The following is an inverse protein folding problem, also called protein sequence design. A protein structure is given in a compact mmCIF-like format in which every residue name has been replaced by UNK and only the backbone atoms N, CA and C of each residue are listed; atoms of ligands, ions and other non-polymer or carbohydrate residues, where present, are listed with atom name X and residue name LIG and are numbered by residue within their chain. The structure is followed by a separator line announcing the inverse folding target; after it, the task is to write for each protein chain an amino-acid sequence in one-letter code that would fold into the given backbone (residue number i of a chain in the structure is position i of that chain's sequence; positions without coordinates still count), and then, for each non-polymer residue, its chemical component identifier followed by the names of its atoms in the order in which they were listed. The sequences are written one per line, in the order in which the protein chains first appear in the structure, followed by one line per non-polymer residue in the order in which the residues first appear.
data_IF_499295414582
#
_entry.id   IF_499295414582
#
_cell.length_a   1.000
_cell.length_b   1.000
_cell.length_c   1.000
_cell.angle_alpha   90.00
_cell.angle_beta   90.00
_cell.angle_gamma   90.00
#
_symmetry.space_group_name_H-M   'P 1'
#
loop_
_entity.id
_entity.type
_entity.pdbx_description
1 polymer ?
#
# COMPACT_ATOMS: atom_id res chain seq x y z
N UNK A 1 -11.27 1.13 0.79
CA UNK A 1 -10.70 1.34 -0.67
C UNK A 1 -10.67 0.20 -0.83
N UNK A 2 -10.31 -0.74 -1.17
CA UNK A 2 -10.48 -1.60 -2.07
C UNK A 2 -12.35 -1.52 -2.41
N UNK A 3 -13.13 -2.27 -1.76
CA UNK A 3 -14.38 -2.25 -2.23
C UNK A 3 -14.80 -1.26 -2.82
N UNK A 4 -14.28 0.30 -2.73
CA UNK A 4 -14.95 1.52 -3.14
C UNK A 4 -14.22 1.32 -4.66
N UNK A 5 -12.77 0.90 -4.95
CA UNK A 5 -12.40 0.70 -6.61
C UNK A 5 -13.27 -0.54 -6.93
N UNK A 6 -13.84 -1.40 -6.36
CA UNK A 6 -14.87 -2.39 -6.88
C UNK A 6 -16.09 -1.85 -7.75
N UNK A 7 -16.39 -0.94 -6.64
CA UNK A 7 -17.99 -0.37 -6.93
C UNK A 7 -17.57 0.65 -7.51
N UNK A 8 -16.56 1.40 -7.89
CA UNK A 8 -16.71 2.51 -8.86
C UNK A 8 -16.01 2.31 -10.26
N UNK A 9 -15.20 0.60 -10.97
CA UNK A 9 -15.55 0.43 -11.30
C UNK A 9 -16.97 -0.76 -11.95
N UNK A 10 -17.38 -1.37 -11.11
CA UNK A 10 -18.94 -1.72 -11.41
C UNK A 10 -19.79 -0.68 -11.89
N UNK A 11 -19.53 0.46 -11.43
CA UNK A 11 -20.57 1.78 -11.97
C UNK A 11 -20.14 2.15 -13.19
N UNK A 12 -18.69 2.47 -13.22
CA UNK A 12 -18.10 3.05 -14.24
C UNK A 12 -18.60 1.93 -15.90
N UNK A 13 -18.45 0.43 -15.43
CA UNK A 13 -18.41 -0.97 -16.60
C UNK A 13 -20.28 -0.77 -16.98
N UNK A 14 -20.71 -0.35 -16.01
CA UNK A 14 -23.02 -0.35 -16.27
C UNK A 14 -22.88 0.72 -16.70
N UNK A 15 -22.31 2.33 -16.98
CA UNK A 15 -22.27 3.42 -17.70
C UNK A 15 -21.66 3.81 -18.67
N UNK A 16 -20.78 2.44 -18.92
CA UNK A 16 -20.00 2.55 -20.35
C UNK A 16 -20.89 2.02 -21.66
N UNK A 17 -20.48 2.19 -22.75
CA UNK A 17 -21.35 1.66 -23.90
C UNK A 17 -20.38 0.68 -24.21
N UNK A 18 -20.88 -0.66 -24.29
CA UNK A 18 -20.77 -2.15 -24.59
C UNK A 18 -19.48 -1.63 -25.74
N UNK A 19 -18.38 -2.32 -25.70
CA UNK A 19 -17.75 -2.54 -26.85
C UNK A 19 -17.92 -3.68 -27.33
N UNK A 20 -18.39 -4.80 -26.25
CA UNK A 20 -18.49 -5.93 -26.57
C UNK A 20 -19.40 -6.92 -28.06
N UNK A 21 -19.01 -7.92 -28.48
CA UNK A 21 -19.67 -8.14 -29.60
C UNK A 21 -21.20 -8.50 -28.96
N UNK A 22 -22.11 -8.50 -29.14
CA UNK A 22 -23.44 -8.95 -28.50
C UNK A 22 -23.76 -10.31 -28.94
N UNK A 23 -22.83 -11.47 -29.44
CA UNK A 23 -23.01 -12.83 -29.01
C UNK A 23 -21.93 -13.45 -28.17
N UNK A 24 -20.46 -12.56 -27.86
CA UNK A 24 -19.71 -13.11 -27.38
C UNK A 24 -19.86 -13.38 -25.33
N UNK A 25 -19.20 -14.21 -24.98
CA UNK A 25 -18.76 -14.23 -23.69
C UNK A 25 -18.47 -12.87 -22.92
N UNK A 26 -19.42 -12.22 -21.84
CA UNK A 26 -18.66 -10.99 -21.82
C UNK A 26 -17.95 -11.72 -19.79
N UNK A 27 -16.96 -11.47 -19.88
CA UNK A 27 -16.48 -12.26 -18.71
C UNK A 27 -16.10 -11.35 -17.76
N UNK A 28 -16.24 -9.87 -17.68
CA UNK A 28 -16.28 -8.94 -16.99
C UNK A 28 -16.89 -8.47 -15.97
N UNK A 29 -18.54 -9.04 -16.25
CA UNK A 29 -19.61 -9.07 -15.20
C UNK A 29 -19.00 -10.28 -14.07
N UNK A 30 -18.33 -11.59 -14.18
CA UNK A 30 -18.37 -12.56 -13.47
C UNK A 30 -17.04 -12.20 -13.35
N UNK A 31 -15.69 -11.54 -13.30
CA UNK A 31 -14.95 -11.16 -12.76
C UNK A 31 -15.38 -10.17 -11.56
N UNK A 32 -15.86 -9.20 -12.26
CA UNK A 32 -16.12 -7.96 -10.77
C UNK A 32 -17.31 -8.60 -10.03
N UNK A 33 -17.84 -9.48 -10.19
CA UNK A 33 -18.70 -10.27 -9.34
C UNK A 33 -17.89 -11.03 -8.42
N UNK A 34 -16.60 -12.31 -9.00
CA UNK A 34 -16.24 -13.07 -7.90
C UNK A 34 -15.31 -11.88 -6.42
N UNK A 35 -14.64 -10.53 -7.22
CA UNK A 35 -13.87 -9.33 -6.81
C UNK A 35 -14.87 -9.11 -5.68
N UNK A 36 -15.88 -9.11 -6.06
CA UNK A 36 -17.07 -7.91 -5.04
C UNK A 36 -17.22 -9.12 -4.32
N UNK A 37 -17.84 -10.47 -4.05
CA UNK A 37 -18.03 -11.61 -3.45
C UNK A 37 -16.65 -11.51 -2.11
N UNK A 38 -15.25 -11.48 -3.36
CA UNK A 38 -13.92 -12.06 -2.15
C UNK A 38 -13.53 -11.07 -1.45
N UNK A 39 -13.93 -9.54 -1.63
CA UNK A 39 -13.61 -8.26 -1.22
C UNK A 39 -14.98 -8.00 0.31
N UNK A 40 -15.71 -8.49 -0.30
CA UNK A 40 -17.14 -8.69 0.95
C UNK A 40 -17.00 -9.61 1.84
N UNK A 41 -16.66 -11.11 1.67
CA UNK A 41 -15.90 -12.09 2.50
C UNK A 41 -14.50 -11.46 3.18
N UNK A 42 -13.88 -10.76 2.74
CA UNK A 42 -12.87 -10.02 3.42
C UNK A 42 -13.28 -9.10 4.14
N UNK A 43 -14.02 -8.18 3.97
CA UNK A 43 -14.41 -7.36 4.78
C UNK A 43 -14.97 -7.76 6.13
N UNK A 44 -16.07 -9.00 5.69
CA UNK A 44 -16.87 -9.13 6.84
C UNK A 44 -15.53 -10.05 8.01
N UNK A 45 -15.11 -10.76 7.31
CA UNK A 45 -14.24 -11.70 8.30
C UNK A 45 -13.31 -10.72 8.74
N UNK A 46 -12.62 -9.26 8.02
CA UNK A 46 -12.17 -8.12 9.37
C UNK A 46 -12.58 -7.57 10.29
N UNK A 47 -14.06 -7.64 9.76
CA UNK A 47 -14.92 -7.15 11.03
C UNK A 47 -15.53 -7.96 11.90
N UNK A 48 -15.38 -9.36 11.85
CA UNK A 48 -15.62 -10.26 12.77
C UNK A 48 -14.31 -11.02 13.72
N UNK A 49 -12.96 -10.19 13.36
CA UNK A 49 -11.51 -10.13 14.14
C UNK A 49 -10.39 -10.30 13.16
N UNK A 50 -9.27 -10.82 13.27
CA UNK A 50 -8.49 -10.49 12.81
C UNK A 50 -8.19 -11.66 12.04
N UNK A 51 -7.98 -11.42 10.72
CA UNK A 51 -7.53 -12.34 9.43
C UNK A 51 -6.37 -12.39 9.78
N UNK A 52 -5.48 -14.34 9.98
CA UNK A 52 -4.78 -14.26 9.93
C UNK A 52 -3.46 -13.71 8.21
N UNK A 53 -1.90 -13.33 8.65
CA UNK A 53 -1.56 -12.99 7.59
C UNK A 53 -1.25 -13.90 6.40
N UNK A 54 -2.23 -15.13 6.46
CA UNK A 54 -1.73 -15.85 5.29
C UNK A 54 -2.32 -15.87 4.55
N UNK A 55 -3.65 -15.58 5.07
CA UNK A 55 -5.05 -15.08 3.91
C UNK A 55 -4.64 -13.77 3.48
N UNK A 56 -4.43 -12.91 4.39
CA UNK A 56 -4.15 -11.75 3.49
C UNK A 56 -2.96 -11.71 2.12
N UNK A 57 -2.29 -12.57 2.74
CA UNK A 57 -0.80 -12.41 1.56
C UNK A 57 -1.77 -13.39 0.44
N UNK A 58 -3.01 -14.59 0.46
CA UNK A 58 -3.18 -15.20 -0.34
C UNK A 58 -4.50 -14.22 -1.40
N UNK A 59 -5.28 -13.56 -0.40
CA UNK A 59 -5.76 -12.16 -1.09
C UNK A 59 -5.18 -11.52 -1.58
N UNK A 60 -3.75 -11.15 -1.58
CA UNK A 60 -2.89 -9.91 -2.17
C UNK A 60 -3.02 -10.92 -4.04
N UNK A 61 -2.64 -12.23 -3.89
CA UNK A 61 -2.01 -13.24 -4.91
C UNK A 61 -3.43 -13.85 -5.73
N UNK A 62 -4.62 -13.35 -5.17
CA UNK A 62 -5.96 -13.58 -5.60
C UNK A 62 -6.48 -12.62 -6.46
N UNK A 63 -6.00 -11.18 -6.43
CA UNK A 63 -6.55 -10.02 -6.79
C UNK A 63 -5.82 -9.85 -7.73
N UNK A 64 -4.23 -10.20 -7.84
CA UNK A 64 -4.01 -10.27 -9.27
C UNK A 64 -4.06 -11.35 -9.91
N UNK A 65 -4.24 -12.29 -9.34
CA UNK A 65 -4.85 -13.76 -10.38
C UNK A 65 -6.29 -12.95 -11.10
N UNK A 66 -6.99 -12.52 -10.82
CA UNK A 66 -8.33 -12.18 -10.95
C UNK A 66 -8.21 -11.09 -11.99
N UNK A 67 -7.45 -10.57 -11.86
CA UNK A 67 -6.51 -9.19 -12.89
C UNK A 67 -6.28 -9.48 -14.16
N UNK A 68 -5.27 -10.83 -13.84
CA UNK A 68 -4.12 -11.86 -15.05
C UNK A 68 -5.28 -12.37 -16.25
N UNK A 69 -6.26 -13.08 -15.31
CA UNK A 69 -7.54 -13.92 -15.72
C UNK A 69 -8.39 -13.18 -16.58
N UNK A 70 -8.57 -12.05 -16.48
CA UNK A 70 -9.38 -10.51 -17.05
C UNK A 70 -8.72 -10.47 -18.02
N UNK A 71 -7.67 -9.91 -17.92
CA UNK A 71 -6.28 -9.49 -19.30
C UNK A 71 -6.84 -10.87 -20.14
N UNK A 72 -6.13 -11.71 -19.55
CA UNK A 72 -6.21 -12.97 -21.20
C UNK A 72 -7.72 -13.68 -21.61
N UNK A 73 -8.41 -13.65 -20.60
CA UNK A 73 -10.10 -13.46 -20.89
C UNK A 73 -10.44 -12.78 -22.53
N UNK A 74 -9.82 -11.65 -22.70
CA UNK A 74 -10.23 -10.41 -23.70
C UNK A 74 -9.81 -10.75 -24.96
N UNK A 75 -8.55 -11.88 -25.42
CA UNK A 75 -8.94 -12.64 -26.53
C UNK A 75 -9.64 -13.95 -26.87
N UNK A 76 -10.58 -14.05 -26.05
CA UNK A 76 -11.40 -15.21 -25.74
C UNK A 76 -13.20 -14.19 -25.95
N UNK A 77 -12.86 -13.18 -25.85
CA UNK A 77 -14.15 -11.93 -25.84
C UNK A 77 -14.72 -11.53 -26.91
N UNK A 78 -12.96 -11.05 -27.63
CA UNK A 78 -12.88 -10.89 -28.77
C UNK A 78 -12.33 -11.90 -30.28
N UNK A 79 -12.47 -12.64 -29.61
CA UNK A 79 -12.05 -13.47 -31.00
C UNK A 79 -11.02 -13.36 -31.51
N UNK A 80 -9.85 -12.74 -31.06
CA UNK A 80 -8.71 -12.22 -31.42
C UNK A 80 -7.40 -13.47 -31.19
N UNK A 81 -6.42 -13.46 -31.47
CA UNK A 81 -5.35 -13.78 -31.03
C UNK A 81 -4.59 -13.85 -29.88
N UNK A 82 -3.88 -14.65 -29.33
CA UNK A 82 -3.53 -14.35 -27.79
C UNK A 82 -3.03 -12.98 -27.45
N UNK A 83 -1.68 -13.00 -28.82
CA UNK A 83 -1.32 -11.53 -28.55
C UNK A 83 -2.00 -10.14 -27.97
N UNK A 84 -3.27 -10.05 -28.78
CA UNK A 84 -4.28 -9.00 -28.29
C UNK A 84 -4.36 -8.49 -27.02
N UNK A 85 -4.57 -9.54 -25.73
CA UNK A 85 -4.71 -8.86 -24.87
C UNK A 85 -3.39 -8.24 -24.01
N UNK A 86 -2.49 -8.55 -24.52
CA UNK A 86 -0.73 -7.89 -24.28
C UNK A 86 -0.66 -6.54 -24.37
N UNK A 87 -1.98 -5.92 -25.43
CA UNK A 87 -2.19 -4.69 -25.50
C UNK A 87 -3.46 -3.97 -24.96
N UNK A 88 -3.67 -4.58 -24.58
CA UNK A 88 -5.03 -4.53 -23.10
C UNK A 88 -4.63 -3.01 -21.90
N UNK A 89 -5.57 -1.89 -22.69
CA UNK A 89 -5.62 -1.05 -21.52
C UNK A 89 -5.26 -1.24 -19.87
N UNK A 90 -6.03 -2.14 -19.47
CA UNK A 90 -6.33 -2.84 -18.42
C UNK A 90 -5.19 -3.39 -17.76
N UNK A 91 -3.78 -3.67 -18.39
CA UNK A 91 -2.58 -4.03 -17.62
C UNK A 91 -2.46 -2.53 -17.05
N UNK A 92 -2.54 -1.51 -16.80
CA UNK A 92 -2.46 -0.32 -15.90
C UNK A 92 -3.14 -0.86 -14.53
N UNK A 93 -4.42 -1.56 -14.65
CA UNK A 93 -4.66 -1.71 -13.24
C UNK A 93 -3.61 -2.40 -12.09
N UNK A 94 -2.75 -3.08 -12.80
CA UNK A 94 -1.51 -3.84 -12.77
C UNK A 94 -1.01 -2.74 -11.14
N UNK A 95 -0.79 -1.25 -11.79
CA UNK A 95 -0.22 -0.29 -10.96
C UNK A 95 -1.34 0.24 -9.43
N UNK A 96 -2.35 0.13 -9.70
CA UNK A 96 -3.35 0.50 -9.13
C UNK A 96 -3.42 -0.73 -7.98
N UNK A 97 -3.58 -1.84 -8.18
CA UNK A 97 -3.74 -2.82 -7.33
C UNK A 97 -2.39 -2.69 -6.09
N UNK A 98 -1.18 -3.10 -7.17
CA UNK A 98 -0.05 -2.29 -6.19
C UNK A 98 -0.06 -1.16 -5.21
N UNK A 99 -0.54 -0.47 -5.71
CA UNK A 99 -0.53 1.14 -5.22
C UNK A 99 -1.64 1.00 -3.89
N UNK A 100 -2.34 0.08 -3.97
CA UNK A 100 -3.69 -0.11 -3.22
C UNK A 100 -3.16 -0.91 -1.93
N UNK A 101 -1.77 -1.73 -2.11
CA UNK A 101 -1.19 -2.37 -0.64
C UNK A 101 -0.09 -1.48 -0.21
N UNK A 102 0.28 -0.27 -0.68
CA UNK A 102 0.80 1.08 -0.09
C UNK A 102 0.09 1.29 1.26
N UNK A 103 -1.22 1.67 1.30
CA UNK A 103 -2.54 1.95 2.32
C UNK A 103 -2.13 1.38 3.40
N UNK A 104 -1.57 -0.11 3.66
CA UNK A 104 -1.84 -0.66 4.14
C UNK A 104 -0.48 -0.60 5.66
N UNK A 105 0.73 0.26 4.47
CA UNK A 105 1.09 0.36 5.83
C UNK A 105 2.49 -0.67 6.09
N UNK A 106 2.75 -2.16 5.12
CA UNK A 106 3.00 -2.77 5.27
C UNK A 106 3.91 -3.16 3.98
N UNK A 107 5.34 -2.98 3.76
CA UNK A 107 5.97 -3.08 2.48
C UNK A 107 6.13 -5.03 1.97
N UNK A 108 5.87 -5.74 2.93
CA UNK A 108 5.64 -7.11 2.29
C UNK A 108 4.79 -7.79 1.19
N UNK A 109 3.48 -6.93 1.54
CA UNK A 109 2.18 -6.75 0.82
C UNK A 109 2.25 -6.63 -0.41
N UNK A 110 2.76 -5.27 -0.41
CA UNK A 110 3.73 -4.06 -1.93
C UNK A 110 4.57 -5.56 -2.57
N UNK A 111 5.66 -5.90 -1.90
CA UNK A 111 6.89 -6.67 -2.98
C UNK A 111 5.58 -8.29 -3.38
N UNK A 112 4.61 -8.67 -2.33
CA UNK A 112 4.27 -9.89 -3.08
C UNK A 112 3.05 -9.58 -3.87
N UNK A 113 2.62 -8.26 -3.91
CA UNK A 113 1.59 -8.00 -5.13
C UNK A 113 2.48 -7.69 -6.06
N UNK A 114 4.04 -6.84 -6.36
CA UNK A 114 4.28 -6.80 -7.36
C UNK A 114 4.93 -8.31 -7.95
N UNK A 115 5.52 -9.10 -7.46
CA UNK A 115 5.91 -10.50 -7.35
C UNK A 115 4.74 -11.40 -8.23
N UNK A 116 3.77 -10.83 -7.92
CA UNK A 116 2.99 -11.64 -8.36
C UNK A 116 2.30 -11.33 -9.64
N UNK A 117 2.56 -9.72 -9.88
CA UNK A 117 2.22 -9.07 -10.85
C UNK A 117 2.99 -9.50 -12.23
N UNK A 118 4.29 -9.73 -11.87
CA UNK A 118 5.05 -9.52 -12.62
C UNK A 118 5.10 -10.83 -13.28
N UNK A 119 5.38 -12.22 -12.36
CA UNK A 119 4.90 -13.94 -12.74
C UNK A 119 3.74 -13.82 -13.31
N UNK A 120 2.50 -13.20 -13.12
CA UNK A 120 1.72 -13.36 -13.91
C UNK A 120 1.39 -12.68 -15.27
N UNK A 121 2.20 -11.70 -15.47
CA UNK A 121 2.51 -11.08 -16.82
C UNK A 121 3.26 -12.00 -17.64
N UNK A 122 4.71 -12.62 -16.79
CA UNK A 122 5.54 -13.07 -17.56
C UNK A 122 4.88 -14.88 -17.83
N UNK A 123 3.64 -15.49 -17.26
CA UNK A 123 3.17 -16.25 -17.25
C UNK A 123 2.27 -15.99 -18.54
N UNK A 124 1.58 -14.62 -19.02
CA UNK A 124 0.96 -14.40 -19.71
C UNK A 124 1.95 -14.39 -21.55
N UNK A 125 2.55 -13.75 -20.58
CA UNK A 125 3.61 -13.54 -22.23
C UNK A 125 4.14 -15.10 -22.53
N UNK A 126 4.38 -16.10 -21.78
CA UNK A 126 4.49 -17.03 -22.12
C UNK A 126 3.85 -17.98 -22.84
N UNK A 127 2.48 -17.85 -22.27
CA UNK A 127 1.49 -18.26 -22.96
C UNK A 127 1.28 -18.10 -24.42
N UNK A 128 1.80 -16.65 -24.36
CA UNK A 128 1.07 -16.06 -26.02
C UNK A 128 2.42 -17.14 -27.03
N UNK A 129 3.64 -16.79 -26.83
CA UNK A 129 5.11 -17.34 -27.01
C UNK A 129 4.44 -19.16 -27.90
N UNK A 130 4.08 -20.22 -26.75
CA UNK A 130 3.38 -21.28 -27.27
C UNK A 130 2.51 -21.29 -27.76
N UNK A 131 1.81 -20.70 -27.88
CA UNK A 131 0.32 -20.83 -28.27
C UNK A 131 -0.07 -20.43 -29.87
N UNK A 132 1.02 -20.24 -30.55
CA UNK A 132 1.06 -19.59 -31.72
C UNK A 132 2.05 -20.90 -32.18
N UNK A 133 1.41 -22.24 -32.89
CA UNK A 133 2.30 -22.88 -33.83
C UNK A 133 2.44 -22.21 -35.27
N UNK A 134 3.84 -21.78 -35.82
CA UNK A 134 4.00 -21.64 -37.35
C UNK A 134 4.18 -20.23 -37.61
N UNK A 135 4.15 -19.21 -36.79
CA UNK A 135 4.51 -17.52 -36.94
C UNK A 135 4.52 -17.05 -35.92
N UNK A 136 5.78 -16.89 -35.07
CA UNK A 136 6.38 -16.32 -33.93
C UNK A 136 5.95 -14.88 -34.32
N UNK A 137 5.04 -14.12 -34.44
CA UNK A 137 4.37 -12.87 -34.86
C UNK A 137 5.04 -11.64 -33.30
N UNK A 138 6.75 -12.01 -33.02
CA UNK A 138 7.94 -11.24 -32.75
C UNK A 138 8.22 -10.39 -33.89
N UNK A 139 8.05 -9.19 -34.01
CA UNK A 139 8.23 -8.15 -33.81
C UNK A 139 9.49 -7.28 -33.78
N UNK A 140 10.41 -6.80 -34.19
CA UNK A 140 11.61 -5.25 -33.70
C UNK A 140 11.03 -4.49 -34.27
N UNK A 141 10.26 -4.20 -35.07
CA UNK A 141 9.59 -3.09 -35.64
C UNK A 141 8.54 -1.98 -34.93
N UNK A 142 8.95 -1.00 -33.95
CA UNK A 142 7.72 -0.47 -33.56
C UNK A 142 6.21 0.00 -34.21
N UNK A 143 6.64 0.43 -35.65
CA UNK A 143 5.07 0.59 -35.67
C UNK A 143 4.85 -1.17 -35.88
N UNK A 144 4.96 -2.05 -37.04
CA UNK A 144 4.68 -3.12 -37.16
C UNK A 144 3.62 -3.74 -35.54
N UNK A 145 4.20 -3.23 -34.57
CA UNK A 145 3.66 -3.71 -32.92
C UNK A 145 2.47 -2.84 -32.96
N UNK A 146 2.74 -1.22 -33.36
CA UNK A 146 1.49 -1.15 -32.83
C UNK A 146 0.12 -1.04 -34.03
N UNK A 147 0.18 -1.51 -35.32
CA UNK A 147 -0.39 -1.69 -36.13
C UNK A 147 -1.21 -3.00 -36.76
N UNK A 148 -0.42 -4.35 -35.47
CA UNK A 148 -0.78 -5.32 -36.20
C UNK A 148 -1.22 -6.08 -34.87
N UNK A 149 -1.44 -7.55 -34.70
CA UNK A 149 -1.45 -8.28 -33.83
C UNK A 149 0.46 -8.47 -33.37
N UNK A 150 1.14 -8.12 -33.87
CA UNK A 150 2.49 -8.80 -33.37
C UNK A 150 2.84 -7.99 -32.07
N UNK A 151 3.27 -8.97 -31.37
CA UNK A 151 4.45 -8.85 -30.20
C UNK A 151 6.02 -8.15 -30.10
N UNK A 152 6.14 -6.97 -29.47
CA UNK A 152 7.58 -6.60 -29.70
C UNK A 152 7.62 -6.83 -28.11
N UNK A 153 9.29 -7.96 -27.88
CA UNK A 153 9.44 -8.39 -26.61
C UNK A 153 10.54 -7.54 -25.70
N UNK A 154 10.58 -6.56 -26.30
CA UNK A 154 11.34 -4.89 -25.39
C UNK A 154 10.05 -4.64 -24.98
N UNK A 155 8.99 -4.04 -25.61
CA UNK A 155 7.51 -3.76 -24.85
C UNK A 155 6.75 -4.62 -23.82
N UNK A 156 7.05 -5.68 -23.55
CA UNK A 156 6.94 -6.65 -22.71
C UNK A 156 7.88 -6.69 -21.35
N UNK A 157 8.99 -6.76 -21.75
CA UNK A 157 10.06 -6.17 -20.58
C UNK A 157 10.07 -5.35 -20.33
N UNK A 158 9.54 -4.17 -20.84
CA UNK A 158 9.64 -3.08 -20.00
C UNK A 158 8.29 -2.65 -19.31
N UNK A 159 7.57 -4.09 -19.24
CA UNK A 159 6.09 -3.46 -18.18
C UNK A 159 6.36 -4.43 -16.99
N UNK A 160 7.24 -5.90 -17.56
CA UNK A 160 7.92 -6.39 -16.59
C UNK A 160 8.95 -5.33 -15.31
N UNK A 161 10.00 -4.20 -16.01
CA UNK A 161 10.31 -3.57 -15.33
C UNK A 161 10.08 -2.19 -14.68
N UNK A 162 8.84 -1.96 -15.27
CA UNK A 162 7.97 -1.12 -15.01
C UNK A 162 7.19 -1.46 -13.42
N UNK A 163 6.36 -2.52 -13.89
CA UNK A 163 6.11 -3.65 -12.48
C UNK A 163 7.30 -3.34 -10.87
N UNK A 164 8.32 -3.79 -11.83
CA UNK A 164 9.48 -4.22 -10.36
C UNK A 164 9.72 -2.52 -9.98
N UNK A 165 10.05 -1.56 -10.99
CA UNK A 165 10.52 -0.02 -10.67
C UNK A 165 9.22 0.25 -9.46
N UNK A 166 8.05 0.16 -10.04
CA UNK A 166 6.93 1.18 -9.04
C UNK A 166 6.95 0.05 -7.66
N UNK A 167 6.99 -1.28 -7.69
CA UNK A 167 7.02 -2.35 -6.54
C UNK A 167 8.23 -1.62 -5.49
N UNK A 168 9.47 -1.24 -6.36
CA UNK A 168 10.74 -1.17 -5.38
C UNK A 168 10.39 0.17 -4.69
N UNK A 169 10.15 1.30 -5.81
CA UNK A 169 9.72 2.77 -4.70
C UNK A 169 9.03 3.05 -4.05
N UNK A 170 7.37 1.98 -4.32
CA UNK A 170 6.29 1.92 -3.12
C UNK A 170 7.23 0.97 -2.10
N UNK A 171 7.58 0.22 -2.21
CA UNK A 171 8.09 -0.70 -0.87
C UNK A 171 8.83 0.11 -0.32
N UNK A 172 9.99 0.94 -0.88
CA UNK A 172 11.02 1.86 0.27
C UNK A 172 10.34 3.36 0.68
N UNK A 173 9.19 3.50 -0.11
CA UNK A 173 8.42 4.79 0.54
C UNK A 173 7.66 4.34 1.74
N UNK A 174 7.46 2.80 1.29
CA UNK A 174 6.52 3.02 3.01
C UNK A 174 7.46 2.51 4.27
N UNK A 175 8.66 2.33 3.73
CA UNK A 175 10.01 1.33 4.59
C UNK A 175 10.19 2.55 5.30
N UNK A 176 10.46 4.03 4.31
CA UNK A 176 10.79 5.50 4.79
C UNK A 176 9.40 5.93 6.00
N UNK A 177 8.54 5.34 5.29
CA UNK A 177 7.45 6.58 6.10
C UNK A 177 7.54 5.76 7.58
N UNK A 178 7.15 4.64 7.87
CA UNK A 178 7.13 3.65 8.54
C UNK A 178 8.61 4.06 10.07
N UNK A 179 9.82 4.61 9.06
CA UNK A 179 11.09 4.59 10.30
C UNK A 179 10.57 6.23 10.38
N UNK A 180 9.70 7.06 9.58
CA UNK A 180 9.74 8.57 10.21
C UNK A 180 8.98 8.64 11.30
N UNK A 181 7.77 7.59 11.35
CA UNK A 181 6.08 7.76 11.97
C UNK A 181 6.86 6.82 13.63
N UNK A 182 7.62 5.99 13.39
CA UNK A 182 8.36 5.35 14.48
C UNK A 182 9.59 6.64 15.31
N UNK A 183 10.29 7.00 14.84
CA UNK A 183 11.05 8.06 15.23
C UNK A 183 9.99 9.55 15.86
N UNK A 184 8.88 9.74 15.14
CA UNK A 184 8.19 10.65 15.90
C UNK A 184 7.29 10.77 16.75
N UNK A 185 6.96 9.15 17.23
CA UNK A 185 6.15 8.57 17.73
C UNK A 185 7.14 8.44 19.51
N UNK A 186 8.54 7.69 18.90
CA UNK A 186 9.48 7.93 19.73
C UNK A 186 10.13 9.59 20.52
N UNK A 187 10.36 10.33 19.95
CA UNK A 187 10.42 11.90 19.97
C UNK A 187 9.16 12.59 20.72
N UNK A 188 8.15 11.98 20.76
CA UNK A 188 6.91 12.57 21.36
C UNK A 188 6.56 12.17 22.93
N UNK A 189 7.03 10.59 23.24
CA UNK A 189 6.97 10.08 23.94
C UNK A 189 8.51 10.41 24.87
N UNK A 190 9.58 10.58 24.44
CA UNK A 190 10.36 10.90 25.23
C UNK A 190 10.22 12.21 25.33
N UNK A 191 9.33 13.56 24.65
CA UNK A 191 9.24 14.87 25.44
C UNK A 191 8.02 14.78 26.11
N UNK A 192 7.45 14.02 26.29
CA UNK A 192 5.89 13.53 27.15
C UNK A 192 6.78 13.35 28.62
N UNK A 193 7.25 12.27 28.42
CA UNK A 193 7.79 11.83 29.73
C UNK A 193 9.13 13.16 30.36
N UNK A 194 9.83 13.89 29.44
CA UNK A 194 10.79 14.34 30.17
C UNK A 194 9.60 15.91 30.88
N UNK A 195 8.69 16.14 29.80
CA UNK A 195 8.01 17.11 30.63
C UNK A 195 7.66 16.84 32.03
N UNK A 196 7.61 15.71 32.59
CA UNK A 196 6.95 15.35 33.87
C UNK A 196 7.95 16.34 34.58
N UNK A 197 9.59 16.18 34.41
CA UNK A 197 10.50 16.43 35.30
C UNK A 197 10.99 17.71 34.86
N UNK A 198 9.92 18.68 33.98
CA UNK A 198 10.72 19.80 33.62
C UNK A 198 9.97 20.61 33.78
N UNK A 199 9.56 21.36 33.90
CA UNK A 199 8.46 22.51 33.94
C UNK A 199 7.87 22.57 32.67
N UNK A 200 7.25 23.11 32.54
CA UNK A 200 5.95 23.17 31.02
C UNK A 200 6.73 24.32 30.40
N UNK A 201 6.80 25.38 31.42
CA UNK A 201 7.65 26.51 31.03
C UNK A 201 9.26 26.74 30.71
N UNK A 202 9.81 25.56 31.22
CA UNK A 202 11.08 25.41 30.74
C UNK A 202 10.95 24.52 29.16
N UNK A 203 10.14 23.34 29.16
CA UNK A 203 9.96 23.11 27.40
C UNK A 203 9.36 23.28 26.81
N UNK A 204 8.41 24.84 26.99
CA UNK A 204 8.17 25.09 25.82
C UNK A 204 9.25 26.21 25.64
N UNK A 205 10.09 26.41 26.67
CA UNK A 205 11.24 27.44 26.39
C UNK A 205 12.31 26.81 25.27
N UNK A 206 12.67 25.43 25.59
CA UNK A 206 13.79 24.86 25.01
C UNK A 206 13.29 24.59 23.91
N UNK A 207 12.43 24.35 23.13
CA UNK A 207 11.38 24.10 22.05
C UNK A 207 11.16 25.56 20.76
N UNK A 208 10.70 26.12 21.11
CA UNK A 208 10.61 27.47 21.02
C UNK A 208 11.63 28.66 20.71
N UNK A 209 12.62 27.89 21.51
CA UNK A 209 14.17 29.30 21.46
C UNK A 209 14.30 28.89 19.87
N UNK A 210 14.85 30.07 19.09
CA UNK A 210 15.07 30.41 17.92
C UNK A 210 16.98 29.65 17.47
N UNK A 211 17.55 29.38 18.74
CA UNK A 211 18.68 29.02 19.27
C UNK A 211 18.73 27.84 20.28
N UNK A 212 19.90 26.69 20.28
CA UNK A 212 19.60 25.80 21.01
C UNK A 212 20.46 26.65 22.45
N UNK A 213 19.60 26.78 23.49
CA UNK A 213 20.13 27.27 24.71
C UNK A 213 21.31 26.54 25.28
N UNK A 214 22.47 27.56 25.89
CA UNK A 214 23.77 27.53 25.95
C UNK A 214 23.72 27.61 27.68
N UNK A 215 24.89 26.48 28.08
CA UNK A 215 25.04 26.74 29.79
C UNK A 215 25.30 28.16 30.12
N UNK A 216 25.04 29.03 31.16
CA UNK A 216 24.93 30.74 31.41
C UNK A 216 24.01 31.32 30.45
N UNK A 217 22.77 30.94 29.57
CA UNK A 217 21.91 31.48 29.29
C UNK A 217 20.57 31.66 30.75
N UNK A 218 20.75 32.70 31.09
CA UNK A 218 19.74 33.38 32.30
C UNK A 218 19.05 34.87 31.76
N UNK A 219 17.72 34.41 32.42
CA UNK A 219 17.45 35.64 32.68
C UNK A 219 16.79 36.03 34.03
N UNK A 220 16.39 37.50 33.59
CA UNK A 220 15.65 38.49 35.20
C UNK A 220 14.68 38.57 35.13
N UNK A 221 13.74 37.83 35.63
CA UNK A 221 12.17 37.77 35.99
C UNK A 221 11.65 38.47 37.18
N UNK A 222 10.93 38.66 37.30
CA UNK A 222 10.22 39.21 38.64
C UNK A 222 9.23 38.10 39.33
N UNK A 223 9.07 37.66 39.72
CA UNK A 223 8.25 36.23 40.48
C UNK A 223 7.73 36.33 41.85
N UNK A 224 6.68 35.97 42.12
CA UNK A 224 6.13 35.49 43.33
C UNK A 224 6.84 34.28 43.86
N UNK A 225 7.01 34.12 45.07
CA UNK A 225 7.94 32.85 45.65
C UNK A 225 7.14 32.35 46.53
N UNK A 226 6.49 31.84 46.63
CA UNK A 226 5.90 30.71 47.93
C UNK A 226 6.73 29.32 48.49
N UNK A 227 6.85 29.49 49.58
CA UNK A 227 7.09 28.20 50.41
C UNK A 227 5.93 27.75 51.26
N UNK A 228 5.91 26.21 51.02
CA UNK A 228 4.93 25.45 51.56
C UNK A 228 5.62 24.30 51.66
N UNK A 229 5.53 23.47 53.23
CA UNK A 229 5.93 22.44 53.68
C UNK A 229 5.04 21.56 54.47
N UNK A 230 4.79 19.92 54.46
CA UNK A 230 4.00 19.15 55.57
C UNK A 230 4.99 19.62 56.63
N UNK A 231 3.83 20.11 57.52
CA UNK A 231 4.23 19.77 59.32
C UNK A 231 4.64 18.25 59.80
N UNK A 232 5.60 17.94 60.43
CA UNK A 232 6.01 16.97 61.16
C UNK A 232 6.20 15.53 59.84
N UNK A 233 6.60 15.89 58.66
CA UNK A 233 6.73 15.11 57.87
C UNK A 233 8.24 14.05 57.87
N UNK A 234 8.64 14.58 59.02
CA UNK A 234 9.83 13.74 59.48
C UNK A 234 9.43 12.63 60.13
N UNK A 235 8.75 12.93 60.58
CA UNK A 235 7.64 11.61 61.83
C UNK A 235 7.03 10.71 61.01
N UNK A 236 6.62 11.43 59.88
CA UNK A 236 5.71 10.67 58.91
C UNK A 236 6.07 9.29 58.11
N UNK A 237 7.00 9.86 57.67
CA UNK A 237 8.39 9.09 56.42
C UNK A 237 8.98 8.27 56.90
N UNK A 238 9.30 8.07 58.90
CA UNK A 238 9.67 7.09 59.57
C UNK A 238 9.25 6.36 59.83
N UNK A 239 7.29 6.08 59.16
CA UNK A 239 6.92 5.22 60.06
C UNK A 239 5.93 4.45 58.75
N UNK A 240 6.25 5.33 57.83
CA UNK A 240 5.92 4.61 56.28
C UNK A 240 6.67 4.02 55.25
N UNK A 241 6.27 3.25 54.37
CA UNK A 241 6.99 2.72 53.55
C UNK A 241 7.06 3.31 52.32
N UNK A 242 7.74 3.56 51.44
CA UNK A 242 8.18 4.14 49.99
C UNK A 242 7.14 4.34 49.32
N UNK A 243 6.18 3.28 49.36
CA UNK A 243 5.10 3.19 48.02
C UNK A 243 4.21 3.93 49.27
N UNK A 244 4.27 3.92 50.16
CA UNK A 244 2.48 4.85 51.15
C UNK A 244 3.24 5.92 50.90
N UNK A 245 4.64 6.28 50.75
CA UNK A 245 4.84 7.76 51.16
C UNK A 245 4.59 8.52 49.45
N UNK A 246 5.08 7.81 48.63
CA UNK A 246 4.84 8.17 47.14
C UNK A 246 3.85 8.82 46.86
#
# INVERSE_FOLDING_TARGET
MQLLLVVTFGILYALAPSSAPEAGVQPVPWILSAYFIFTMVRLIGSHRGQLPNWLLMASVVMDMVLLMVLIWSFHIQYMQPASFYLKAPTMVYVFIIIALRALRFEPRFIILSGAAAGVGWLILVLYVIWSVPGDMMITRNYVTYLTSNAILIGAEVDKILSIAFVTFVLAVAIVRAQRVLNRAVLETTAAEDLSRFVSAEIADRITSADRAIQPGDGESKVVMVLFTDIEGFSTISENLTPQELA
#
